data_IF_244794029570
#
_entry.id   IF_244794029570
#
_cell.length_a   1.000
_cell.length_b   1.000
_cell.length_c   1.000
_cell.angle_alpha   90.00
_cell.angle_beta   90.00
_cell.angle_gamma   90.00
#
_symmetry.space_group_name_H-M   'P 1'
#
loop_
_entity.id
_entity.type
_entity.pdbx_description
1 polymer ?
#
# COMPACT_ATOMS: atom_id res chain seq x y z
N UNK A 1 -12.55 -71.30 -50.83
CA UNK A 1 -12.48 -69.98 -52.04
C UNK A 1 -11.73 -69.14 -51.54
N UNK A 2 -10.08 -68.83 -51.74
CA UNK A 2 -9.30 -67.52 -51.41
C UNK A 2 -8.86 -66.97 -52.29
N UNK A 3 -9.69 -65.70 -52.21
CA UNK A 3 -8.75 -64.38 -53.12
C UNK A 3 -7.51 -64.03 -52.76
N UNK A 4 -6.83 -63.35 -53.91
CA UNK A 4 -5.67 -62.81 -53.25
C UNK A 4 -5.41 -61.62 -53.42
N UNK A 5 -4.45 -61.33 -52.53
CA UNK A 5 -3.94 -59.98 -52.38
C UNK A 5 -3.26 -59.81 -53.32
N UNK A 6 -3.46 -58.63 -54.12
CA UNK A 6 -2.52 -57.31 -54.79
C UNK A 6 -1.32 -56.59 -54.28
N UNK A 7 -0.54 -57.34 -54.49
CA UNK A 7 0.83 -55.93 -53.57
C UNK A 7 1.29 -55.15 -54.41
N UNK A 8 0.64 -54.06 -54.45
CA UNK A 8 1.46 -52.85 -54.68
C UNK A 8 3.24 -52.46 -54.84
N UNK A 9 3.16 -52.09 -56.67
CA UNK A 9 4.38 -51.96 -57.13
C UNK A 9 5.66 -51.09 -55.67
N UNK A 10 4.67 -50.32 -55.21
CA UNK A 10 5.51 -49.16 -54.25
C UNK A 10 5.69 -49.46 -53.40
N UNK A 11 5.10 -50.23 -52.65
CA UNK A 11 5.45 -51.19 -51.10
C UNK A 11 6.91 -51.65 -51.26
N UNK A 12 7.09 -51.97 -52.24
CA UNK A 12 8.00 -53.10 -52.99
C UNK A 12 9.35 -52.63 -53.10
N UNK A 13 9.26 -50.96 -53.22
CA UNK A 13 10.29 -50.32 -53.70
C UNK A 13 11.08 -49.75 -52.48
N UNK A 14 9.65 -49.31 -51.34
CA UNK A 14 10.28 -48.70 -50.27
C UNK A 14 11.23 -50.07 -49.65
N UNK A 15 10.99 -51.00 -49.74
CA UNK A 15 11.78 -52.22 -48.68
C UNK A 15 12.76 -52.20 -49.35
N UNK A 16 13.30 -52.19 -50.96
CA UNK A 16 14.58 -52.24 -51.40
C UNK A 16 15.54 -51.32 -51.61
N UNK A 17 14.83 -50.17 -51.33
CA UNK A 17 16.05 -48.92 -51.00
C UNK A 17 15.47 -47.72 -49.98
N UNK A 18 15.53 -48.51 -48.68
CA UNK A 18 15.05 -47.39 -47.42
C UNK A 18 15.41 -45.80 -48.02
N UNK A 19 16.60 -45.75 -47.95
CA UNK A 19 17.76 -44.39 -47.87
C UNK A 19 16.83 -43.69 -48.83
N UNK A 20 16.47 -44.61 -50.36
CA UNK A 20 16.13 -43.33 -51.36
C UNK A 20 14.51 -42.33 -51.01
N UNK A 21 14.41 -43.01 -50.06
CA UNK A 21 12.58 -41.98 -49.33
C UNK A 21 13.22 -41.73 -48.07
N UNK A 22 13.70 -42.14 -47.17
CA UNK A 22 13.78 -41.67 -46.18
C UNK A 22 14.53 -40.26 -46.26
N UNK A 23 15.78 -40.02 -47.12
CA UNK A 23 16.95 -39.05 -47.37
C UNK A 23 15.86 -37.83 -47.77
N UNK A 24 15.19 -37.89 -48.95
CA UNK A 24 14.31 -36.39 -49.09
C UNK A 24 13.03 -35.81 -47.95
N UNK A 25 12.26 -36.96 -47.30
CA UNK A 25 11.58 -36.89 -46.17
C UNK A 25 12.63 -36.28 -44.95
N UNK A 26 13.49 -36.50 -44.64
CA UNK A 26 14.61 -36.11 -43.40
C UNK A 26 14.61 -34.53 -44.06
N UNK A 27 15.18 -34.31 -45.10
CA UNK A 27 15.41 -32.82 -45.60
C UNK A 27 14.33 -31.95 -45.88
N UNK A 28 13.22 -32.46 -45.98
CA UNK A 28 11.67 -32.17 -45.99
C UNK A 28 11.41 -31.58 -44.46
N UNK A 29 11.97 -32.16 -43.61
CA UNK A 29 11.62 -31.96 -42.07
C UNK A 29 12.64 -31.47 -41.42
N UNK A 30 13.97 -30.40 -42.12
CA UNK A 30 14.75 -30.34 -41.43
C UNK A 30 13.95 -28.77 -41.82
N UNK A 31 14.09 -28.58 -43.01
CA UNK A 31 14.02 -27.27 -44.10
C UNK A 31 12.49 -26.94 -43.23
N UNK A 32 11.56 -27.55 -43.10
CA UNK A 32 10.42 -27.62 -42.29
C UNK A 32 10.92 -26.47 -40.59
N UNK A 33 11.84 -27.20 -39.85
CA UNK A 33 11.94 -26.89 -39.06
C UNK A 33 12.97 -25.78 -38.94
N UNK A 34 13.99 -25.71 -40.24
CA UNK A 34 14.42 -23.79 -40.25
C UNK A 34 13.84 -22.96 -40.54
N UNK A 35 12.59 -22.79 -41.15
CA UNK A 35 12.16 -22.01 -41.83
C UNK A 35 10.66 -21.95 -40.55
N UNK A 36 10.16 -23.01 -39.97
CA UNK A 36 8.97 -22.83 -38.92
C UNK A 36 9.12 -22.81 -37.31
N UNK A 37 11.14 -22.24 -37.24
CA UNK A 37 11.34 -22.92 -35.82
C UNK A 37 12.22 -21.18 -35.45
N UNK A 38 11.63 -19.98 -36.49
CA UNK A 38 12.40 -19.14 -35.84
C UNK A 38 11.45 -18.35 -34.79
N UNK A 39 12.60 -18.27 -33.57
CA UNK A 39 11.71 -17.12 -32.59
C UNK A 39 11.44 -16.00 -33.02
N UNK A 40 9.78 -16.17 -32.86
CA UNK A 40 9.22 -15.04 -33.02
C UNK A 40 9.54 -14.73 -31.53
N UNK A 41 9.69 -13.27 -31.92
CA UNK A 41 10.16 -12.13 -30.95
C UNK A 41 8.96 -11.31 -30.86
N UNK A 42 7.94 -12.42 -29.76
CA UNK A 42 6.75 -11.73 -29.59
C UNK A 42 7.01 -11.02 -28.25
N UNK A 43 7.02 -9.54 -28.49
CA UNK A 43 7.20 -8.97 -27.05
C UNK A 43 5.94 -9.41 -26.41
N UNK A 44 6.22 -11.04 -25.31
CA UNK A 44 4.78 -11.03 -24.62
C UNK A 44 4.91 -10.15 -23.52
N UNK A 45 3.64 -8.82 -23.56
CA UNK A 45 3.24 -8.27 -22.48
C UNK A 45 2.87 -9.76 -21.35
N UNK A 46 4.11 -9.31 -20.40
CA UNK A 46 3.25 -9.73 -19.51
C UNK A 46 2.06 -9.51 -18.73
N UNK A 47 0.74 -9.70 -18.53
CA UNK A 47 -0.11 -9.33 -17.92
C UNK A 47 0.47 -8.80 -16.81
N UNK A 48 -0.20 -7.73 -16.25
CA UNK A 48 0.05 -7.09 -15.44
C UNK A 48 -0.36 -7.42 -14.17
N UNK A 49 -1.94 -8.40 -14.49
CA UNK A 49 -2.27 -8.89 -13.00
C UNK A 49 -1.91 -10.35 -14.08
N UNK A 50 -1.03 -11.33 -13.45
CA UNK A 50 -1.15 -12.75 -13.84
C UNK A 50 -1.50 -13.53 -12.28
N UNK A 51 -3.08 -14.04 -12.43
CA UNK A 51 -3.61 -15.11 -11.97
C UNK A 51 -3.09 -16.18 -11.98
N UNK A 52 -2.08 -16.45 -12.16
CA UNK A 52 -1.65 -18.14 -12.33
C UNK A 52 -1.85 -19.07 -11.26
N UNK A 53 -2.75 -19.96 -11.98
CA UNK A 53 -3.88 -20.68 -11.13
C UNK A 53 -2.38 -21.53 -10.93
N UNK A 54 -1.83 -21.74 -9.70
CA UNK A 54 -1.57 -22.44 -8.79
C UNK A 54 -1.97 -23.79 -8.43
N UNK A 55 -2.07 -24.87 -9.05
CA UNK A 55 -1.90 -25.97 -9.14
C UNK A 55 -3.01 -26.46 -9.58
N UNK A 56 -3.54 -27.64 -10.16
CA UNK A 56 -4.50 -28.69 -10.30
C UNK A 56 -4.46 -29.97 -9.29
N UNK A 57 -4.42 -29.60 -8.21
CA UNK A 57 -4.35 -30.60 -6.72
C UNK A 57 -5.92 -30.79 -6.29
N UNK A 58 -6.42 -31.71 -6.26
CA UNK A 58 -7.48 -32.47 -5.39
C UNK A 58 -8.01 -31.55 -4.16
N UNK A 59 -7.11 -31.52 -3.62
CA UNK A 59 -7.14 -31.03 -2.25
C UNK A 59 -6.39 -29.41 -1.80
N UNK A 60 -6.44 -28.47 -3.24
CA UNK A 60 -5.82 -27.37 -2.43
C UNK A 60 -7.02 -26.53 -2.71
N UNK A 61 -7.52 -25.90 -1.68
CA UNK A 61 -8.48 -24.69 -1.52
C UNK A 61 -7.69 -23.54 -2.28
N UNK A 62 -7.62 -23.01 -3.67
CA UNK A 62 -7.44 -21.46 -4.01
C UNK A 62 -7.73 -20.40 -2.60
N UNK A 63 -6.72 -19.41 -1.81
CA UNK A 63 -6.94 -18.70 -0.93
C UNK A 63 -7.29 -17.40 -1.75
N UNK A 64 -6.94 -17.14 -2.93
CA UNK A 64 -7.07 -15.93 -3.92
C UNK A 64 -7.62 -15.60 -4.34
N UNK A 65 -8.80 -16.53 -4.58
CA UNK A 65 -9.76 -16.27 -5.57
C UNK A 65 -10.77 -15.94 -5.26
N UNK A 66 -10.95 -15.00 -4.28
CA UNK A 66 -12.28 -14.10 -4.06
C UNK A 66 -12.70 -13.44 -4.91
N UNK A 67 -13.44 -13.16 -6.06
CA UNK A 67 -14.19 -12.84 -6.63
C UNK A 67 -15.42 -12.77 -5.64
N UNK A 68 -15.48 -11.10 -5.27
CA UNK A 68 -16.54 -10.84 -4.68
C UNK A 68 -17.57 -11.43 -5.00
N UNK A 69 -17.86 -12.48 -4.23
CA UNK A 69 -18.85 -13.92 -3.98
C UNK A 69 -19.79 -13.99 -3.14
N UNK A 70 -20.27 -12.07 -2.97
CA UNK A 70 -21.60 -12.41 -1.48
C UNK A 70 -22.70 -10.85 -1.62
N UNK A 71 -23.40 -11.32 -2.95
CA UNK A 71 -23.72 -9.69 -2.84
C UNK A 71 -25.27 -10.32 -2.24
N UNK A 72 -25.88 -9.89 -1.02
CA UNK A 72 -27.17 -10.11 -0.11
C UNK A 72 -28.30 -10.06 -1.36
N UNK A 73 -29.44 -10.56 -0.92
CA UNK A 73 -30.69 -10.35 -1.95
C UNK A 73 -30.77 -9.22 -1.32
N UNK A 74 -30.85 -7.81 -1.83
CA UNK A 74 -31.18 -6.86 -1.73
C UNK A 74 -30.05 -5.81 -1.98
N UNK A 75 -30.61 -5.42 -3.15
CA UNK A 75 -29.02 -4.96 -3.76
C UNK A 75 -28.42 -3.96 -4.34
N UNK A 76 -29.77 -3.20 -4.08
CA UNK A 76 -29.99 -1.33 -3.89
C UNK A 76 -29.86 -0.59 -2.32
N UNK A 77 -28.78 -0.07 -2.47
CA UNK A 77 -27.63 0.53 -1.72
C UNK A 77 -28.02 2.47 -1.98
N UNK A 78 -28.94 3.12 -1.34
CA UNK A 78 -29.32 4.55 -1.48
C UNK A 78 -28.00 5.70 -0.60
N UNK A 79 -26.75 6.26 -1.15
CA UNK A 79 -26.44 7.06 -0.35
C UNK A 79 -26.14 8.69 -0.52
N UNK A 80 -26.48 9.20 -0.19
CA UNK A 80 -26.62 11.13 -0.06
C UNK A 80 -25.55 11.58 0.83
N UNK A 81 -24.37 11.83 -0.54
CA UNK A 81 -23.12 12.57 0.00
C UNK A 81 -23.44 13.24 1.04
N UNK A 82 -23.85 14.45 0.31
CA UNK A 82 -24.19 15.74 1.22
C UNK A 82 -24.70 15.53 2.55
N UNK A 83 -25.84 14.54 2.82
CA UNK A 83 -26.09 14.25 4.58
C UNK A 83 -24.94 13.22 5.58
N UNK A 84 -23.62 13.12 4.72
CA UNK A 84 -22.32 12.47 5.46
C UNK A 84 -22.02 13.16 6.54
N UNK A 85 -21.86 13.28 7.17
CA UNK A 85 -21.27 14.27 8.50
C UNK A 85 -19.65 13.83 8.69
N UNK A 86 -18.97 14.83 9.02
CA UNK A 86 -17.42 14.67 9.36
C UNK A 86 -17.05 15.53 10.46
N UNK A 87 -17.51 15.17 11.92
CA UNK A 87 -17.82 16.55 12.90
C UNK A 87 -16.66 16.07 14.30
N UNK A 88 -16.37 17.05 15.05
CA UNK A 88 -15.77 17.00 15.96
C UNK A 88 -16.37 16.17 16.80
N UNK A 89 -17.19 15.70 17.32
CA UNK A 89 -17.77 14.98 17.84
C UNK A 89 -18.34 13.31 17.02
N UNK A 90 -17.43 12.95 16.55
CA UNK A 90 -17.75 11.40 15.75
C UNK A 90 -18.20 10.47 15.95
N UNK A 91 -17.77 10.40 17.28
CA UNK A 91 -18.05 9.15 18.25
C UNK A 91 -19.64 9.13 18.47
N UNK A 92 -20.25 10.54 18.75
CA UNK A 92 -21.37 10.63 19.44
C UNK A 92 -22.54 10.64 18.23
N UNK A 93 -21.97 10.90 17.42
CA UNK A 93 -22.43 10.87 15.69
C UNK A 93 -22.55 9.41 14.99
N UNK A 94 -21.92 8.29 15.66
CA UNK A 94 -22.20 7.04 15.16
C UNK A 94 -21.39 7.33 13.75
N UNK A 95 -20.20 8.19 13.48
CA UNK A 95 -19.23 8.46 12.55
C UNK A 95 -18.23 7.62 12.25
N UNK A 96 -18.35 6.64 10.59
CA UNK A 96 -17.49 5.40 10.21
C UNK A 96 -16.14 5.83 9.98
N UNK A 97 -15.07 5.26 10.58
CA UNK A 97 -14.06 5.18 10.60
C UNK A 97 -13.29 4.08 9.75
N UNK A 98 -12.72 4.37 8.48
CA UNK A 98 -11.83 3.50 7.70
C UNK A 98 -10.38 3.82 7.98
N UNK A 99 -9.81 2.51 8.94
CA UNK A 99 -8.00 2.87 9.53
C UNK A 99 -7.43 1.94 8.21
N UNK A 100 -6.57 2.30 7.94
CA UNK A 100 -6.04 1.69 6.60
C UNK A 100 -4.30 2.13 7.14
N UNK A 101 -3.98 0.50 6.86
CA UNK A 101 -2.38 -0.13 6.95
C UNK A 101 -1.46 -0.62 5.84
N UNK A 102 -0.79 0.28 5.40
CA UNK A 102 0.26 -0.56 4.76
C UNK A 102 0.88 -1.79 5.18
N UNK A 103 1.36 -2.75 5.33
CA UNK A 103 2.25 -3.45 6.15
C UNK A 103 2.91 -4.34 5.40
N UNK A 104 4.29 -4.14 5.81
CA UNK A 104 5.23 -5.02 5.08
C UNK A 104 5.71 -6.27 6.40
N UNK A 105 5.92 -5.89 7.45
CA UNK A 105 5.97 -7.04 8.75
C UNK A 105 4.83 -6.74 9.73
N UNK A 106 4.71 -7.72 10.35
CA UNK A 106 2.91 -7.58 11.30
C UNK A 106 4.31 -7.23 12.88
N UNK A 107 3.82 -6.28 13.30
CA UNK A 107 4.22 -5.79 14.53
C UNK A 107 3.18 -6.05 15.87
N UNK A 108 3.26 -7.23 16.52
CA UNK A 108 2.41 -7.44 17.86
C UNK A 108 1.61 -6.16 18.48
N UNK A 109 2.34 -5.21 18.58
CA UNK A 109 2.35 -4.27 19.50
C UNK A 109 1.67 -3.04 19.13
N UNK A 110 1.66 -2.98 17.48
CA UNK A 110 0.38 -1.98 16.67
C UNK A 110 -0.51 -2.90 16.61
N UNK A 111 -0.89 -4.47 16.62
CA UNK A 111 -2.26 -4.93 16.96
C UNK A 111 -2.91 -4.83 18.34
N UNK A 112 -1.80 -5.01 19.34
CA UNK A 112 -2.32 -4.80 20.58
C UNK A 112 -2.87 -2.84 20.61
N UNK A 113 -2.12 -2.22 19.64
CA UNK A 113 -2.59 -0.68 20.45
C UNK A 113 -3.52 -0.72 19.66
N UNK A 114 -4.34 -1.14 18.77
CA UNK A 114 -5.33 -0.61 17.37
C UNK A 114 -6.41 -1.61 17.90
N UNK A 115 -6.28 -2.72 19.00
CA UNK A 115 -7.18 -2.89 19.78
C UNK A 115 -7.60 -2.36 21.16
N UNK A 116 -6.36 -1.39 21.62
CA UNK A 116 -6.81 -0.65 22.90
C UNK A 116 -7.26 0.28 22.41
N UNK A 117 -8.00 1.08 21.46
CA UNK A 117 -8.61 2.17 20.95
C UNK A 117 -9.95 2.14 21.90
N UNK A 118 -10.47 2.86 21.81
CA UNK A 118 -11.46 3.42 22.81
C UNK A 118 -12.78 4.07 21.80
N UNK A 119 -12.67 4.35 20.80
CA UNK A 119 -13.54 4.36 19.38
C UNK A 119 -14.58 2.81 19.34
N UNK A 120 -15.88 2.96 19.46
CA UNK A 120 -16.27 1.92 18.84
C UNK A 120 -15.85 1.19 17.99
N UNK A 121 -15.55 0.00 18.15
CA UNK A 121 -14.99 -0.78 16.97
C UNK A 121 -15.83 -1.18 15.95
N UNK A 122 -17.55 -1.35 16.38
CA UNK A 122 -18.32 -1.29 15.25
C UNK A 122 -18.41 -0.70 14.32
N UNK A 123 -17.91 0.41 14.38
CA UNK A 123 -17.89 1.91 13.31
C UNK A 123 -16.41 1.73 12.53
N UNK A 124 -16.02 0.82 12.95
CA UNK A 124 -14.46 0.78 12.59
C UNK A 124 -14.27 -0.44 11.25
N UNK A 125 -14.09 0.47 10.27
CA UNK A 125 -13.29 -1.33 9.06
C UNK A 125 -11.83 -0.63 9.39
N UNK A 126 -11.31 -2.00 9.41
CA UNK A 126 -9.91 -2.22 8.75
C UNK A 126 -9.66 -2.56 7.59
N UNK A 127 -8.08 -2.15 7.08
CA UNK A 127 -8.12 -1.96 5.48
C UNK A 127 -6.25 -2.44 5.99
N UNK A 128 -6.24 -3.65 5.31
CA UNK A 128 -4.27 -4.16 5.34
C UNK A 128 -4.22 -4.09 3.95
N UNK A 129 -2.87 -3.60 3.18
CA UNK A 129 -2.44 -4.02 2.12
C UNK A 129 -0.57 -4.78 2.48
N UNK A 130 -0.28 -5.91 1.87
CA UNK A 130 0.83 -6.48 2.03
C UNK A 130 1.26 -6.49 0.93
N UNK A 131 2.66 -6.83 0.79
CA UNK A 131 3.01 -6.75 -0.42
C UNK A 131 3.26 -8.24 -0.76
N UNK A 132 3.74 -8.92 -2.01
CA UNK A 132 4.09 -9.90 -2.33
C UNK A 132 5.35 -10.44 -2.45
N UNK A 133 6.00 -10.67 -1.50
CA UNK A 133 7.22 -11.21 -0.93
C UNK A 133 7.27 -12.13 0.25
N UNK A 134 8.36 -12.84 0.65
CA UNK A 134 8.27 -13.44 1.54
C UNK A 134 8.19 -12.93 2.92
N UNK A 135 8.42 -11.78 3.24
CA UNK A 135 8.04 -10.91 4.46
C UNK A 135 6.67 -10.86 4.59
N UNK A 136 5.95 -10.20 3.63
CA UNK A 136 4.78 -9.58 3.54
C UNK A 136 3.55 -11.16 3.29
N UNK A 137 4.27 -12.52 3.28
CA UNK A 137 3.55 -14.19 3.49
C UNK A 137 3.60 -14.26 5.19
N UNK A 138 4.71 -13.67 6.07
CA UNK A 138 5.07 -14.28 7.21
C UNK A 138 4.09 -12.94 8.25
N UNK A 139 3.85 -12.26 7.71
CA UNK A 139 3.14 -10.92 7.76
C UNK A 139 1.72 -11.44 8.07
N UNK A 140 0.85 -11.63 6.66
CA UNK A 140 -0.33 -12.02 6.26
C UNK A 140 -0.33 -13.05 7.49
N UNK A 141 -0.01 -14.23 7.44
CA UNK A 141 0.18 -15.04 8.37
C UNK A 141 -0.09 -14.84 9.84
N UNK A 142 0.67 -14.36 9.98
CA UNK A 142 0.72 -13.25 11.41
C UNK A 142 -0.78 -12.60 11.37
N UNK A 143 -1.07 -11.84 10.97
CA UNK A 143 -2.30 -10.79 11.11
C UNK A 143 -3.50 -11.89 11.28
N UNK A 144 -3.76 -12.86 10.39
CA UNK A 144 -4.82 -13.77 10.04
C UNK A 144 -4.26 -15.02 11.29
N UNK A 145 -3.63 -14.95 12.22
CA UNK A 145 -3.47 -15.69 13.03
C UNK A 145 -4.31 -14.59 14.04
N UNK A 146 -3.89 -13.44 14.55
CA UNK A 146 -4.08 -12.50 15.27
C UNK A 146 -5.76 -12.41 15.37
N UNK A 147 -6.58 -12.53 14.32
CA UNK A 147 -7.77 -12.11 13.26
C UNK A 147 -8.64 -13.01 14.47
N UNK A 148 -7.86 -13.94 13.71
CA UNK A 148 -8.83 -15.89 14.24
C UNK A 148 -8.94 -15.72 15.76
N UNK A 149 -7.47 -15.28 16.73
CA UNK A 149 -7.09 -15.73 17.83
C UNK A 149 -8.53 -14.70 18.55
N UNK A 150 -8.84 -13.67 18.12
CA UNK A 150 -9.75 -12.55 18.72
C UNK A 150 -10.97 -13.15 17.84
N UNK A 151 -11.52 -13.57 16.82
CA UNK A 151 -12.85 -13.83 16.95
C UNK A 151 -12.59 -15.75 17.76
N UNK A 152 -12.38 -16.37 17.63
CA UNK A 152 -12.38 -17.49 18.77
C UNK A 152 -12.84 -17.01 20.23
N UNK A 153 -12.04 -16.03 20.81
CA UNK A 153 -12.61 -14.97 21.97
C UNK A 153 -13.43 -14.45 22.02
N UNK A 154 -14.80 -14.18 20.82
CA UNK A 154 -15.37 -13.32 20.60
C UNK A 154 -15.03 -12.20 21.24
N UNK A 155 -14.06 -11.77 20.69
CA UNK A 155 -13.85 -10.37 21.11
C UNK A 155 -13.44 -9.29 19.60
N UNK A 156 -13.88 -9.46 18.37
CA UNK A 156 -13.24 -8.82 16.89
C UNK A 156 -14.87 -8.22 16.87
N UNK A 157 -14.97 -7.20 17.07
CA UNK A 157 -15.77 -6.02 17.11
C UNK A 157 -15.61 -5.30 15.85
N UNK A 158 -14.59 -5.44 15.36
CA UNK A 158 -14.59 -4.73 13.86
C UNK A 158 -15.76 -4.74 12.92
N UNK A 159 -16.45 -3.69 12.38
CA UNK A 159 -17.41 -3.57 11.70
C UNK A 159 -17.21 -4.70 10.60
N UNK A 160 -15.78 -4.30 9.50
CA UNK A 160 -15.31 -5.03 8.81
C UNK A 160 -14.15 -5.50 8.25
N UNK A 161 -13.14 -6.05 7.86
CA UNK A 161 -11.70 -6.02 7.96
C UNK A 161 -11.43 -6.49 6.40
N UNK A 162 -10.51 -5.86 5.40
CA UNK A 162 -10.34 -5.91 4.39
C UNK A 162 -8.62 -6.44 4.28
N UNK A 163 -8.59 -7.36 3.74
CA UNK A 163 -6.92 -7.27 3.56
C UNK A 163 -6.51 -7.64 1.73
N UNK A 164 -5.68 -6.87 1.58
CA UNK A 164 -5.41 -7.08 0.04
C UNK A 164 -3.77 -7.14 0.13
N UNK A 165 -3.44 -7.93 -1.09
CA UNK A 165 -2.11 -8.29 -1.49
C UNK A 165 -1.73 -7.01 -2.59
N UNK A 166 -0.35 -6.55 -2.37
CA UNK A 166 -0.13 -5.64 -3.92
C UNK A 166 -0.09 -6.26 -4.86
N UNK A 167 -0.39 -5.47 -5.98
CA UNK A 167 -0.61 -6.49 -7.50
C UNK A 167 0.75 -6.02 -8.22
N UNK A 168 2.11 -5.25 -7.72
CA UNK A 168 2.94 -4.51 -8.01
C UNK A 168 4.14 -5.56 -7.81
N UNK A 169 5.08 -5.77 -8.67
CA UNK A 169 6.51 -6.71 -8.53
C UNK A 169 6.87 -6.14 -7.28
N UNK A 170 7.46 -6.66 -5.77
CA UNK A 170 8.56 -6.26 -5.01
C UNK A 170 9.49 -5.81 -5.42
N UNK A 171 9.84 -4.43 -5.51
CA UNK A 171 11.57 -4.19 -6.05
C UNK A 171 12.48 -5.46 -4.77
N UNK A 172 13.35 -6.02 -6.18
CA UNK A 172 14.19 -7.33 -5.41
C UNK A 172 15.47 -6.28 -4.52
N UNK A 173 15.11 -6.94 -3.46
CA UNK A 173 16.06 -6.02 -2.12
C UNK A 173 17.86 -6.37 -2.63
N UNK A 174 18.02 -4.63 -3.06
CA UNK A 174 19.16 -4.16 -3.66
C UNK A 174 19.50 -3.62 -1.75
N UNK A 175 20.98 -3.84 -1.73
CA UNK A 175 22.22 -3.55 -1.17
C UNK A 175 21.54 -2.10 0.18
N UNK A 176 21.41 -2.01 0.85
CA UNK A 176 21.60 -0.91 1.93
C UNK A 176 22.22 0.50 1.32
N UNK A 177 23.39 -0.15 0.64
CA UNK A 177 24.57 1.42 0.02
C UNK A 177 23.57 1.86 -1.06
N UNK A 178 22.89 1.15 -2.26
CA UNK A 178 22.29 1.21 -3.63
C UNK A 178 20.82 1.90 -3.31
N UNK A 179 20.47 1.47 -1.80
CA UNK A 179 19.17 2.36 -1.59
C UNK A 179 19.23 4.00 -1.29
N UNK A 180 20.55 4.12 -1.14
CA UNK A 180 20.43 6.10 -1.00
C UNK A 180 20.95 6.60 -2.36
N UNK A 181 20.50 5.83 -3.92
CA UNK A 181 20.26 6.83 -4.73
C UNK A 181 18.82 7.37 -5.16
N UNK A 182 18.48 8.80 -4.97
CA UNK A 182 17.51 9.32 -5.62
C UNK A 182 16.36 8.39 -6.41
N UNK A 183 16.89 7.80 -7.39
CA UNK A 183 16.19 7.19 -8.77
C UNK A 183 15.52 6.25 -7.72
N UNK A 184 16.45 5.36 -7.03
CA UNK A 184 15.96 4.45 -6.26
C UNK A 184 14.49 4.22 -5.02
N UNK A 185 14.93 6.17 -4.41
CA UNK A 185 13.63 6.46 -3.49
C UNK A 185 12.66 6.73 -4.07
N UNK A 186 12.57 7.48 -5.08
CA UNK A 186 11.88 7.50 -6.66
C UNK A 186 10.86 6.44 -6.60
N UNK A 187 11.22 5.79 -6.98
CA UNK A 187 10.75 4.02 -7.42
C UNK A 187 9.86 3.43 -6.03
N UNK A 188 10.81 3.44 -5.01
CA UNK A 188 9.81 3.21 -3.57
C UNK A 188 9.20 3.82 -3.28
N UNK A 189 8.83 4.88 -3.19
CA UNK A 189 7.94 6.16 -2.82
C UNK A 189 6.86 5.82 -3.69
N UNK A 190 7.07 5.56 -5.09
CA UNK A 190 6.51 5.62 -5.95
C UNK A 190 5.09 4.12 -6.06
N UNK A 191 5.95 3.34 -5.39
CA UNK A 191 5.30 1.93 -4.87
C UNK A 191 4.46 1.62 -3.47
N UNK A 192 4.94 2.03 -2.74
CA UNK A 192 4.12 2.81 -1.78
C UNK A 192 3.24 3.94 -1.56
N UNK A 193 3.08 4.64 -3.18
CA UNK A 193 2.24 5.38 -3.27
C UNK A 193 1.15 4.06 -3.89
N UNK A 194 1.12 3.36 -4.77
CA UNK A 194 0.13 2.82 -5.56
C UNK A 194 -0.23 1.67 -4.53
N UNK A 195 0.51 1.20 -3.28
CA UNK A 195 0.15 0.33 -2.06
C UNK A 195 -1.04 1.15 -1.56
N UNK A 196 -0.78 2.69 -1.10
CA UNK A 196 -1.88 2.99 -0.39
C UNK A 196 -2.91 3.55 -1.58
N UNK A 197 -2.91 4.10 -2.59
CA UNK A 197 -3.87 3.93 -3.45
C UNK A 197 -5.39 2.63 -3.62
N UNK A 198 -4.53 2.01 -3.99
CA UNK A 198 -5.05 0.50 -4.11
C UNK A 198 -5.72 0.06 -2.88
N UNK A 199 -5.33 0.16 -1.62
CA UNK A 199 -5.83 0.26 -0.23
C UNK A 199 -6.91 0.75 -0.39
N UNK A 200 -7.02 2.27 -0.09
CA UNK A 200 -7.81 3.48 -0.17
C UNK A 200 -9.05 2.82 -1.33
N UNK A 201 -8.83 3.24 -2.44
CA UNK A 201 -9.96 2.98 -3.58
C UNK A 201 -10.63 1.51 -3.40
N UNK A 202 -9.94 0.40 -2.94
CA UNK A 202 -11.01 -0.82 -2.50
C UNK A 202 -11.53 -0.40 -1.37
N UNK A 203 -11.33 -0.02 -0.38
CA UNK A 203 -11.74 -0.43 1.20
C UNK A 203 -13.01 1.00 1.40
N UNK A 204 -12.80 1.84 0.64
CA UNK A 204 -13.26 3.48 0.78
C UNK A 204 -14.88 2.67 0.55
N UNK A 205 -15.73 2.90 1.41
CA UNK A 205 -17.27 2.69 1.11
C UNK A 205 -17.79 4.16 1.53
N UNK A 206 -19.41 4.55 1.10
CA UNK A 206 -19.85 5.75 0.56
C UNK A 206 -20.44 6.18 2.27
N UNK A 207 -20.31 4.90 2.92
CA UNK A 207 -20.51 5.63 4.60
C UNK A 207 -19.51 5.86 5.51
N UNK A 208 -17.81 6.06 5.01
CA UNK A 208 -17.36 6.21 5.82
C UNK A 208 -17.07 7.68 6.35
N UNK A 209 -17.19 8.51 7.36
CA UNK A 209 -17.05 9.60 7.19
C UNK A 209 -14.97 10.47 7.56
N UNK A 210 -14.75 9.03 7.86
CA UNK A 210 -13.63 9.30 8.18
C UNK A 210 -12.14 8.79 7.77
N UNK A 211 -10.87 8.83 7.71
CA UNK A 211 -9.75 7.58 7.17
C UNK A 211 -8.60 8.06 8.11
N UNK A 212 -8.21 7.30 8.99
CA UNK A 212 -7.09 6.99 9.62
C UNK A 212 -6.05 6.38 8.59
N UNK A 213 -4.95 6.55 8.40
CA UNK A 213 -3.53 6.37 7.82
C UNK A 213 -3.26 6.07 9.26
N UNK A 214 -2.68 4.70 9.68
CA UNK A 214 -2.17 4.50 10.46
C UNK A 214 -1.07 3.28 10.12
N UNK A 215 0.90 4.13 9.73
CA UNK A 215 1.66 2.87 9.58
C UNK A 215 1.71 1.55 10.64
N UNK A 216 2.04 1.15 9.78
CA UNK A 216 2.13 -0.69 10.67
C UNK A 216 3.31 -1.19 12.08
N UNK A 217 4.07 0.01 11.86
CA UNK A 217 5.12 0.09 13.08
C UNK A 217 4.70 1.37 14.14
N UNK A 218 3.54 1.99 13.81
CA UNK A 218 3.27 2.83 15.10
C UNK A 218 2.17 2.23 16.15
N UNK A 219 3.23 1.51 17.00
CA UNK A 219 2.98 0.59 18.39
C UNK A 219 1.91 1.35 19.69
N UNK A 220 2.24 2.64 19.88
CA UNK A 220 1.47 2.80 21.02
C UNK A 220 1.45 4.85 20.24
N UNK A 221 -0.38 4.31 21.27
CA UNK A 221 -0.83 5.69 20.91
C UNK A 221 -1.91 6.17 21.91
N UNK A 222 -2.19 7.66 22.36
CA UNK A 222 -3.78 7.51 23.04
C UNK A 222 -4.56 6.79 22.56
N UNK A 223 -5.02 5.68 23.85
CA UNK A 223 -6.61 4.88 23.39
C UNK A 223 -7.38 5.88 22.68
N UNK A 224 -7.92 7.18 23.13
CA UNK A 224 -8.42 8.00 22.01
C UNK A 224 -8.49 8.40 20.84
N UNK A 225 -7.22 8.24 20.21
CA UNK A 225 -6.45 8.25 19.21
C UNK A 225 -7.69 8.71 18.00
N UNK A 226 -8.60 8.76 18.07
CA UNK A 226 -9.76 8.40 17.01
C UNK A 226 -10.20 10.03 17.59
N UNK A 227 -11.22 10.18 18.80
CA UNK A 227 -11.75 11.33 19.66
C UNK A 227 -10.30 12.63 19.09
N UNK A 228 -9.24 11.90 19.36
CA UNK A 228 -8.31 13.25 19.76
C UNK A 228 -8.40 14.12 18.78
N UNK A 229 -8.58 13.49 17.45
CA UNK A 229 -7.83 14.00 16.12
C UNK A 229 -9.08 14.82 15.34
N UNK A 230 -10.04 13.61 16.07
CA UNK A 230 -11.17 14.01 15.38
C UNK A 230 -11.98 15.42 15.46
N UNK A 231 -11.85 15.47 16.89
CA UNK A 231 -11.98 16.87 17.91
C UNK A 231 -11.81 18.67 17.06
N UNK A 232 -10.42 18.53 16.24
CA UNK A 232 -9.85 19.36 15.49
C UNK A 232 -10.81 19.39 14.64
N UNK A 233 -11.37 18.83 13.67
CA UNK A 233 -11.91 19.18 12.91
C UNK A 233 -11.74 19.56 11.50
N UNK A 234 -10.47 18.80 11.24
CA UNK A 234 -9.59 19.19 9.86
C UNK A 234 -9.48 18.36 9.03
N UNK A 235 -9.68 19.05 7.43
CA UNK A 235 -9.48 18.08 6.36
C UNK A 235 -8.57 17.44 6.44
N UNK A 236 -7.35 17.08 6.85
CA UNK A 236 -6.17 16.49 7.10
C UNK A 236 -5.53 16.58 8.25
N UNK A 237 -5.31 16.28 9.48
CA UNK A 237 -4.52 16.37 10.55
C UNK A 237 -3.56 14.95 10.93
N UNK A 238 -2.26 15.53 10.73
CA UNK A 238 -1.15 14.91 11.16
C UNK A 238 -0.59 14.49 12.82
N UNK A 239 -0.40 13.22 13.09
CA UNK A 239 -0.08 13.25 14.79
C UNK A 239 1.56 13.36 14.71
N UNK A 240 2.42 14.13 15.42
CA UNK A 240 3.94 13.62 15.48
C UNK A 240 4.10 12.33 15.90
N UNK A 241 5.11 11.77 14.82
CA UNK A 241 5.56 10.68 15.46
C UNK A 241 6.97 10.65 15.54
N UNK A 242 7.03 10.28 16.97
CA UNK A 242 8.24 9.60 17.88
C UNK A 242 8.81 8.67 18.14
N UNK A 243 9.89 8.69 18.42
CA UNK A 243 10.30 6.80 18.62
C UNK A 243 11.06 7.43 19.79
N UNK A 244 10.39 6.02 21.06
CA UNK A 244 10.79 5.56 22.99
C UNK A 244 12.66 4.95 22.38
N UNK A 245 13.48 5.17 23.04
CA UNK A 245 14.84 4.23 22.96
C UNK A 245 15.28 4.32 24.38
N UNK A 246 15.94 3.39 24.77
CA UNK A 246 16.56 3.45 25.97
C UNK A 246 17.89 3.99 25.69
N UNK A 247 18.53 5.20 26.27
CA UNK A 247 19.93 5.91 26.33
C UNK A 247 20.71 4.99 27.67
N UNK A 248 22.01 4.56 25.88
CA UNK A 248 23.23 3.72 26.81
C UNK A 248 23.80 4.53 28.19
N UNK A 249 23.49 5.33 27.70
CA UNK A 249 24.78 6.30 28.97
C UNK A 249 23.70 6.46 30.16
N UNK A 250 22.61 6.96 30.14
CA UNK A 250 20.97 7.36 31.30
C UNK A 250 21.05 5.93 31.54
N UNK A 251 20.93 4.61 30.98
CA UNK A 251 19.43 3.88 31.27
C UNK A 251 18.73 4.10 31.44
N UNK A 252 17.79 5.18 30.56
CA UNK A 252 16.62 5.82 31.04
C UNK A 252 16.12 5.45 29.67
N UNK A 253 14.40 5.46 29.58
CA UNK A 253 13.94 5.23 28.56
C UNK A 253 13.90 6.73 28.27
N UNK A 254 13.99 7.49 27.02
CA UNK A 254 13.99 9.06 26.41
C UNK A 254 13.34 8.54 24.78
N UNK A 255 12.88 10.16 24.35
CA UNK A 255 12.27 9.94 23.14
C UNK A 255 12.90 10.96 22.06
N UNK A 256 13.12 10.65 20.93
CA UNK A 256 13.82 11.48 19.81
C UNK A 256 12.39 11.30 18.46
N UNK A 257 12.25 13.03 17.45
CA UNK A 257 11.77 12.91 16.54
C UNK A 257 11.75 11.21 15.47
N UNK A 258 10.87 10.79 15.00
CA UNK A 258 11.15 9.87 13.76
C UNK A 258 11.09 10.63 12.59
N UNK A 259 9.61 10.63 12.14
CA UNK A 259 8.73 11.31 10.77
C UNK A 259 9.67 12.91 10.68
N UNK A 260 10.33 12.77 9.46
CA UNK A 260 10.26 14.49 9.33
C UNK A 260 9.43 14.44 8.10
N UNK A 261 8.75 14.13 7.17
CA UNK A 261 7.75 14.06 6.38
C UNK A 261 6.18 15.07 7.02
N UNK A 262 6.64 15.43 8.30
CA UNK A 262 5.89 16.83 8.57
C UNK A 262 6.30 17.98 8.45
N UNK A 263 5.69 18.79 7.46
CA UNK A 263 6.87 20.33 7.59
C UNK A 263 6.10 21.49 6.66
N UNK A 264 6.06 22.20 7.03
CA UNK A 264 5.86 23.92 6.21
C UNK A 264 6.72 24.06 5.35
N UNK A 265 6.29 24.55 3.85
CA UNK A 265 6.87 24.88 2.66
C UNK A 265 7.37 26.29 3.08
N UNK A 266 8.79 26.38 2.57
CA UNK A 266 9.42 27.30 2.59
C UNK A 266 9.97 28.28 1.12
N UNK A 267 10.48 29.32 1.21
CA UNK A 267 10.63 30.06 0.18
C UNK A 267 12.04 29.49 -0.78
N UNK A 268 12.77 29.14 0.33
CA UNK A 268 14.05 28.17 -0.44
C UNK A 268 13.45 26.84 -1.02
N UNK A 269 12.85 26.61 -0.31
CA UNK A 269 12.20 24.83 -1.09
C UNK A 269 11.56 25.31 -1.92
N UNK A 270 10.69 26.14 -2.30
CA UNK A 270 9.92 26.94 -3.78
C UNK A 270 10.81 26.82 -4.72
N UNK A 271 12.35 27.74 -4.29
CA UNK A 271 13.18 28.68 -5.39
C UNK A 271 14.00 27.02 -5.39
N UNK A 272 14.35 26.23 -4.92
CA UNK A 272 14.59 25.08 -5.16
C UNK A 272 13.75 24.05 -6.46
N UNK A 273 12.73 23.80 -5.78
CA UNK A 273 11.23 23.29 -7.07
C UNK A 273 11.64 23.97 -8.17
N UNK A 274 11.92 25.35 -8.06
CA UNK A 274 11.14 25.71 -9.28
C UNK A 274 12.53 25.75 -10.46
N UNK A 275 13.62 25.06 -9.67
CA UNK A 275 14.68 24.89 -10.83
C UNK A 275 15.23 23.60 -11.20
N UNK A 276 14.08 22.85 -10.64
CA UNK A 276 14.32 21.24 -10.96
C UNK A 276 13.55 21.04 -12.29
N UNK A 277 13.78 19.93 -12.96
CA UNK A 277 12.98 19.14 -14.09
C UNK A 277 12.15 18.64 -13.24
N UNK A 278 10.86 18.79 -14.39
CA UNK A 278 9.71 18.07 -14.42
C UNK A 278 9.32 16.87 -13.25
N UNK A 279 10.55 15.80 -13.78
CA UNK A 279 10.44 14.52 -13.26
C UNK A 279 11.23 14.28 -11.67
N UNK A 280 12.23 15.46 -11.83
CA UNK A 280 13.00 15.30 -10.26
C UNK A 280 11.64 15.28 -8.94
N UNK A 281 12.26 14.75 -8.08
CA UNK A 281 11.57 14.37 -6.73
C UNK A 281 12.57 15.66 -5.23
N UNK A 282 11.53 15.96 -4.72
CA UNK A 282 12.26 16.31 -3.42
C UNK A 282 12.16 15.60 -2.57
N UNK A 283 12.92 15.08 -1.18
CA UNK A 283 12.42 14.25 -0.51
C UNK A 283 13.18 14.86 0.70
N UNK A 284 12.81 15.19 2.21
CA UNK A 284 13.04 15.70 3.21
C UNK A 284 13.94 14.44 3.90
N UNK A 285 15.04 14.98 4.56
CA UNK A 285 16.03 14.11 5.36
C UNK A 285 17.55 13.49 4.32
N UNK A 286 17.40 13.83 3.00
CA UNK A 286 18.54 13.64 2.45
C UNK A 286 19.56 14.76 2.80
N UNK A 287 20.55 15.06 3.21
CA UNK A 287 21.38 15.94 2.99
C UNK A 287 22.51 16.58 2.01
N UNK A 288 22.06 16.59 0.80
CA UNK A 288 22.08 17.02 0.04
C UNK A 288 21.13 17.94 -0.99
N UNK A 289 20.06 18.50 -0.11
CA UNK A 289 19.07 19.44 -0.50
C UNK A 289 19.09 20.28 0.80
N UNK A 290 19.57 21.20 0.81
CA UNK A 290 18.94 22.00 2.47
C UNK A 290 17.57 22.67 2.00
N UNK A 291 16.93 21.96 1.93
CA UNK A 291 15.18 22.88 1.48
C UNK A 291 15.09 23.87 2.51
N UNK A 292 15.30 23.74 4.09
CA UNK A 292 14.93 24.47 5.01
C UNK A 292 13.17 24.55 5.45
N UNK A 293 12.90 23.79 5.25
CA UNK A 293 11.30 23.65 5.90
C UNK A 293 11.44 23.33 6.77
N UNK A 294 10.88 24.26 7.69
CA UNK A 294 10.04 24.11 9.43
C UNK A 294 9.78 22.30 9.29
N UNK A 295 10.33 21.32 10.14
CA UNK A 295 9.62 19.76 10.48
C UNK A 295 8.79 19.87 11.74
N UNK A 296 7.78 19.65 11.67
CA UNK A 296 7.19 19.75 12.84
C UNK A 296 7.50 18.83 14.09
N UNK A 297 8.61 17.72 13.69
CA UNK A 297 9.02 17.21 14.53
C UNK A 297 9.97 17.80 15.85
N UNK A 298 10.15 18.95 14.99
CA UNK A 298 11.47 20.16 15.94
C UNK A 298 10.61 20.84 16.44
N UNK A 299 9.13 21.13 16.67
CA UNK A 299 7.96 21.81 17.09
C UNK A 299 7.12 21.25 18.35
N UNK A 300 7.43 20.09 18.98
CA UNK A 300 7.02 19.39 20.05
C UNK A 300 7.60 20.29 21.23
N UNK A 301 6.63 20.50 22.49
CA UNK A 301 6.96 21.27 23.94
C UNK A 301 6.93 20.62 24.89
N UNK A 302 6.98 19.76 25.46
CA UNK A 302 6.85 18.85 26.14
C UNK A 302 5.65 19.88 27.22
N UNK A 303 6.35 21.42 27.85
CA UNK A 303 4.89 22.08 27.81
C UNK A 303 3.64 22.55 27.27
N UNK A 304 3.77 22.22 26.33
CA UNK A 304 2.94 23.03 25.12
C UNK A 304 1.44 22.42 25.34
N UNK A 305 0.67 23.08 24.99
CA UNK A 305 -0.68 22.24 25.03
C UNK A 305 -0.63 21.36 23.56
N UNK A 306 -1.18 20.07 24.05
CA UNK A 306 -1.47 19.20 23.05
C UNK A 306 -2.32 18.95 22.00
N UNK A 307 -3.39 20.37 22.30
CA UNK A 307 -4.47 20.59 21.11
C UNK A 307 -3.31 21.75 20.25
N UNK A 308 -2.30 21.94 20.14
CA UNK A 308 -1.51 23.40 19.52
C UNK A 308 -1.62 22.16 18.19
N UNK A 309 -2.49 23.20 17.38
CA UNK A 309 -2.67 23.25 15.26
C UNK A 309 -0.95 23.94 14.97
N UNK A 310 -0.61 23.41 14.07
CA UNK A 310 0.33 23.39 13.10
C UNK A 310 -0.26 23.70 11.79
N UNK A 311 -0.22 24.98 11.21
CA UNK A 311 -0.49 24.61 9.06
C UNK A 311 0.43 23.50 8.61
N UNK A 312 0.58 22.88 7.65
CA UNK A 312 1.18 21.90 6.99
C UNK A 312 1.45 22.22 5.89
N UNK A 313 2.06 21.51 4.88
CA UNK A 313 2.34 21.82 3.09
C UNK A 313 2.81 20.05 3.03
N UNK A 314 3.55 19.23 3.80
CA UNK A 314 3.35 18.10 3.28
C UNK A 314 3.11 17.48 4.77
N UNK A 315 2.58 16.21 4.84
CA UNK A 315 2.77 15.21 5.89
C UNK A 315 3.28 13.86 5.24
N UNK A 316 3.35 13.24 6.31
CA UNK A 316 4.18 11.81 6.28
C UNK A 316 3.05 10.37 6.17
N UNK A 317 3.02 9.80 6.35
CA UNK A 317 1.82 8.21 6.52
C UNK A 317 1.98 7.70 8.09
N UNK A 318 2.20 8.04 8.88
CA UNK A 318 2.55 7.59 10.25
C UNK A 318 1.11 7.57 10.76
N UNK A 319 0.98 8.71 10.82
CA UNK A 319 -0.84 8.81 12.05
C UNK A 319 -1.04 10.20 11.16
N UNK A 320 -2.26 9.84 10.09
CA UNK A 320 -2.90 10.76 9.94
C UNK A 320 -4.23 10.75 9.32
N UNK A 321 -5.07 11.70 10.03
CA UNK A 321 -6.68 11.15 9.97
C UNK A 321 -6.85 12.34 8.95
N UNK A 322 -7.99 12.16 7.84
CA UNK A 322 -8.48 12.35 6.75
C UNK A 322 -9.99 12.44 6.56
N UNK A 323 -10.68 13.45 6.31
CA UNK A 323 -11.86 13.37 6.04
C UNK A 323 -11.93 12.44 4.59
N UNK A 324 -13.29 11.92 4.74
CA UNK A 324 -13.23 10.65 3.81
C UNK A 324 -13.47 11.64 2.72
N UNK A 325 -13.96 12.77 2.78
CA UNK A 325 -14.13 13.59 1.10
C UNK A 325 -13.48 13.84 0.54
N UNK A 326 -12.19 14.46 0.93
CA UNK A 326 -11.17 14.46 0.75
C UNK A 326 -10.62 13.72 -0.09
N UNK A 327 -10.55 12.25 0.29
CA UNK A 327 -10.31 11.37 -0.80
C UNK A 327 -11.31 11.12 -2.09
N UNK A 328 -12.55 11.26 -1.73
CA UNK A 328 -13.77 11.02 -2.77
C UNK A 328 -13.75 12.32 -3.86
N UNK A 329 -13.10 13.46 -3.14
CA UNK A 329 -12.76 14.49 -4.08
C UNK A 329 -11.39 14.57 -4.75
N UNK A 330 -10.62 12.99 -4.90
CA UNK A 330 -9.79 12.67 -5.68
C UNK A 330 -8.27 12.80 -5.34
N UNK A 331 -8.12 13.56 -4.04
CA UNK A 331 -6.87 13.62 -3.64
C UNK A 331 -6.39 12.56 -3.24
N UNK A 332 -5.46 11.89 -4.01
CA UNK A 332 -4.73 10.44 -3.67
C UNK A 332 -2.95 10.59 -3.59
N UNK A 333 -2.38 9.75 -3.31
CA UNK A 333 -1.08 9.70 -3.50
C UNK A 333 -0.21 9.12 -4.76
N UNK A 334 0.03 10.82 -5.33
CA UNK A 334 0.59 10.30 -6.92
C UNK A 334 2.00 9.25 -6.45
N UNK A 335 1.78 8.75 -7.16
CA UNK A 335 2.96 7.48 -7.71
C UNK A 335 4.25 8.02 -9.01
N UNK A 336 4.12 9.24 -9.29
CA UNK A 336 4.36 10.34 -10.22
C UNK A 336 5.27 11.32 -9.55
N UNK A 337 6.08 12.26 -9.81
CA UNK A 337 6.18 13.38 -9.43
C UNK A 337 5.14 14.99 -9.87
N UNK A 338 4.90 14.81 -8.26
CA UNK A 338 3.64 15.97 -8.22
C UNK A 338 4.49 17.36 -7.62
N UNK A 339 4.52 18.02 -8.74
CA UNK A 339 4.79 19.73 -7.91
C UNK A 339 6.27 19.44 -7.05
N UNK A 340 7.05 18.22 -7.57
CA UNK A 340 8.24 17.86 -7.06
C UNK A 340 8.25 17.48 -6.03
N UNK A 341 6.80 16.46 -5.75
CA UNK A 341 6.52 15.86 -4.60
C UNK A 341 6.24 14.34 -4.62
N UNK A 342 5.69 13.20 -4.08
CA UNK A 342 5.72 11.92 -4.46
C UNK A 342 4.88 11.48 -3.11
N UNK A 343 3.87 10.34 -3.15
CA UNK A 343 3.47 9.75 -2.17
C UNK A 343 2.18 10.86 -0.87
N UNK A 344 3.14 10.74 0.07
CA UNK A 344 1.84 11.19 1.24
C UNK A 344 2.48 13.05 1.26
N UNK A 345 3.64 13.13 0.63
CA UNK A 345 4.26 14.98 0.58
C UNK A 345 3.32 15.08 -0.81
N UNK A 346 3.26 14.45 -1.87
CA UNK A 346 2.56 14.47 -2.63
C UNK A 346 0.94 14.83 -2.78
N UNK A 347 0.25 14.17 -1.81
CA UNK A 347 -0.68 13.95 -1.37
C UNK A 347 -1.66 15.26 -0.52
N UNK A 348 -0.50 15.31 0.43
CA UNK A 348 -1.17 16.62 1.04
C UNK A 348 -1.19 18.49 0.11
N UNK A 349 0.08 18.33 -1.41
CA UNK A 349 0.49 19.31 -1.73
C UNK A 349 -1.37 18.98 -2.80
N UNK A 350 -1.80 17.88 -3.00
CA UNK A 350 -2.81 17.37 -4.14
C UNK A 350 -4.13 17.90 -3.03
N UNK A 351 -4.61 17.90 -1.97
CA UNK A 351 -5.53 18.08 -1.10
C UNK A 351 -5.45 19.68 -0.99
N UNK A 352 -4.21 20.73 -0.70
CA UNK A 352 -4.19 22.11 -0.80
C UNK A 352 -4.67 22.12 -2.32
N UNK A 353 -4.45 21.53 -3.41
CA UNK A 353 -4.87 21.89 -4.81
C UNK A 353 -6.03 21.87 -4.76
N UNK A 354 -7.13 21.08 -4.22
CA UNK A 354 -8.14 20.38 -4.15
C UNK A 354 -9.01 21.75 -3.62
N UNK A 355 -8.12 22.90 -2.77
CA UNK A 355 -8.88 23.72 -1.67
C UNK A 355 -8.78 23.24 -0.23
N UNK A 356 -8.38 22.09 0.21
CA UNK A 356 -8.15 21.86 1.80
C UNK A 356 -7.12 22.58 1.97
N UNK A 357 -7.68 22.59 3.37
CA UNK A 357 -6.07 22.84 4.52
C UNK A 357 -5.41 21.68 5.23
N UNK A 358 -4.31 21.50 5.33
CA UNK A 358 -3.63 20.57 5.96
C UNK A 358 -2.75 20.64 7.00
N UNK A 359 -3.10 19.98 8.30
CA UNK A 359 -2.73 20.41 9.81
C UNK A 359 -1.82 19.50 10.36
N UNK A 360 -1.31 19.66 11.62
CA UNK A 360 -0.56 18.64 12.27
C UNK A 360 -0.53 19.52 13.88
N UNK A 361 -0.59 18.28 14.61
CA UNK A 361 -0.28 18.27 15.88
C UNK A 361 1.01 18.29 16.56
N UNK A 362 2.09 19.53 16.89
CA UNK A 362 3.44 18.94 17.63
C UNK A 362 3.41 18.49 18.20
N UNK A 363 2.33 18.98 19.34
CA UNK A 363 2.48 18.39 20.90
C UNK A 363 2.26 17.09 21.30
N UNK A 364 1.24 16.40 19.87
CA UNK A 364 0.31 15.67 19.98
C UNK A 364 1.39 13.98 19.38
N UNK A 365 2.06 12.77 20.75
CA UNK A 365 2.99 12.02 20.22
C UNK A 365 2.43 10.71 20.07
N UNK A 366 2.55 10.03 18.95
CA UNK A 366 2.56 8.73 18.57
C UNK A 366 3.83 8.06 18.03
N UNK A 367 3.71 6.90 19.11
CA UNK A 367 5.51 6.50 18.95
C UNK A 367 5.65 4.75 17.84
N UNK A 368 6.35 5.12 16.86
CA UNK A 368 7.21 4.07 16.12
C UNK A 368 7.82 2.96 16.88
N UNK A 369 8.20 2.02 16.54
CA UNK A 369 8.37 1.12 16.71
C UNK A 369 9.93 1.02 16.93
N UNK A 370 10.79 0.98 18.24
CA UNK A 370 12.04 0.76 18.26
C UNK A 370 13.05 -0.29 17.73
N UNK A 371 13.74 -0.45 16.49
CA UNK A 371 14.02 -1.62 16.02
C UNK A 371 15.13 -2.26 16.27
#
# INVERSE_FOLDING_TARGET
MALPIFKSPFIRNIRRRPLSVIVPISVILVIYYLFFSAPSVSTKTTPKYNYNKISKGWFAKNRDSVILQNLPKNHISHYDLNKLTNSPDALAQQEEVLLLTPMSKFVPEYWNNINALTYDHSLITLGFILPRNTDGEVALKALESSIKDLQSKNKLNYKKIVILRQDSNSLESQKEQDRHALSVQKERRGMMALARNSLVFTALSPDHSWVLWLDADIVETPPTLIQDLTIHNKPVLSANVYQKFINKETNQEEIRPYDFNNWVESDEGLAIAANMADDEIIVEGYSQIATYRPLMAHFYDPNGDVSTEMPLDGVGGGAVLVKADVHRDGAMFPSFPFYHLIETEGFAKMAKRLGYEVFGLPNYLVYHYNE
#
